data_IF_451445519186
#
_entry.id   IF_451445519186
#
_cell.length_a   1.000
_cell.length_b   1.000
_cell.length_c   1.000
_cell.angle_alpha   90.00
_cell.angle_beta   90.00
_cell.angle_gamma   90.00
#
_symmetry.space_group_name_H-M   'P 1'
#
loop_
_entity.id
_entity.type
_entity.pdbx_description
1 polymer ?
#
# COMPACT_ATOMS: atom_id res chain seq x y z
N UNK A 1 0.20 14.07 -15.07
CA UNK A 1 1.03 13.55 -14.15
C UNK A 1 2.32 13.40 -13.74
N UNK A 2 2.85 13.68 -12.31
CA UNK A 2 4.12 14.97 -12.22
C UNK A 2 5.13 14.34 -12.46
N UNK A 3 5.12 12.88 -12.99
CA UNK A 3 6.85 12.11 -13.37
C UNK A 3 7.22 11.74 -12.08
N UNK A 4 8.33 10.96 -12.23
CA UNK A 4 9.22 10.50 -10.95
C UNK A 4 9.89 11.74 -10.05
N UNK A 5 9.76 11.38 -8.92
CA UNK A 5 10.04 11.95 -7.91
C UNK A 5 10.94 11.31 -7.04
N UNK A 6 11.58 12.22 -6.12
CA UNK A 6 12.84 11.59 -4.98
C UNK A 6 13.86 10.24 -5.97
N UNK A 7 13.56 9.22 -5.36
CA UNK A 7 14.53 7.68 -5.10
C UNK A 7 13.91 7.43 -6.53
N UNK A 8 12.73 7.85 -6.51
CA UNK A 8 11.98 7.04 -8.57
C UNK A 8 12.75 7.60 -9.55
N UNK A 9 12.85 9.65 -9.19
CA UNK A 9 13.86 10.01 -10.24
C UNK A 9 15.00 9.95 -10.26
N UNK A 10 15.82 9.31 -8.66
CA UNK A 10 17.09 8.83 -8.91
C UNK A 10 17.28 7.89 -9.51
N UNK A 11 16.74 6.85 -9.20
CA UNK A 11 16.76 6.06 -10.20
C UNK A 11 16.95 5.69 -11.93
N UNK A 12 16.49 7.12 -12.15
CA UNK A 12 16.41 7.01 -13.57
C UNK A 12 17.97 7.69 -14.08
N UNK A 13 18.42 8.36 -13.49
CA UNK A 13 19.88 8.47 -13.44
C UNK A 13 20.63 7.71 -13.48
N UNK A 14 20.44 6.47 -12.78
CA UNK A 14 21.87 5.51 -13.05
C UNK A 14 21.48 5.01 -14.13
N UNK A 15 22.86 4.29 -14.49
CA UNK A 15 22.80 3.04 -16.41
C UNK A 15 21.84 2.48 -16.02
N UNK A 16 21.86 1.44 -17.09
CA UNK A 16 21.31 0.04 -17.31
C UNK A 16 22.29 -1.04 -16.29
N UNK A 17 23.46 -0.44 -16.81
CA UNK A 17 24.41 -1.37 -15.68
C UNK A 17 24.15 -1.69 -14.14
N UNK A 18 24.70 -0.38 -13.68
CA UNK A 18 24.36 0.46 -12.34
C UNK A 18 22.99 -0.60 -11.56
N UNK A 19 21.81 0.08 -12.47
CA UNK A 19 20.66 -0.71 -12.20
C UNK A 19 20.38 -1.98 -12.03
N UNK A 20 21.34 -2.82 -13.01
CA UNK A 20 21.64 -4.11 -13.30
C UNK A 20 22.31 -4.81 -11.55
N UNK A 21 23.34 -4.15 -11.48
CA UNK A 21 24.59 -4.52 -10.31
C UNK A 21 23.18 -4.42 -8.95
N UNK A 22 22.52 -3.21 -8.95
CA UNK A 22 21.63 -2.94 -7.59
C UNK A 22 21.00 -3.81 -7.66
N UNK A 23 20.09 -4.16 -8.66
CA UNK A 23 18.64 -5.29 -8.72
C UNK A 23 19.15 -6.67 -8.27
N UNK A 24 20.64 -6.79 -8.59
CA UNK A 24 21.68 -8.36 -8.35
C UNK A 24 21.49 -8.38 -6.75
N UNK A 25 21.86 -7.48 -6.11
CA UNK A 25 22.09 -7.32 -4.55
C UNK A 25 20.87 -7.96 -4.38
N UNK A 26 20.35 -6.86 -4.22
CA UNK A 26 18.52 -7.06 -3.95
C UNK A 26 18.15 -8.35 -4.04
N UNK A 27 18.63 -8.79 -5.64
CA UNK A 27 17.42 -10.40 -5.45
C UNK A 27 18.40 -11.68 -4.52
N UNK A 28 20.00 -11.48 -4.63
CA UNK A 28 20.74 -12.47 -3.95
C UNK A 28 20.31 -12.23 -2.44
N UNK A 29 19.70 -11.15 -2.12
CA UNK A 29 19.08 -10.54 -0.55
C UNK A 29 17.37 -11.68 -0.72
N UNK A 30 16.89 -11.98 -1.44
CA UNK A 30 15.95 -12.07 -1.41
C UNK A 30 14.68 -11.38 -1.37
N UNK A 31 15.47 -9.66 -1.37
CA UNK A 31 14.22 -8.25 -1.73
C UNK A 31 13.86 -8.21 -2.99
N UNK A 32 12.55 -7.74 -3.49
CA UNK A 32 12.31 -6.73 -4.07
C UNK A 32 11.88 -5.46 -3.94
N UNK A 33 12.45 -5.12 -5.60
CA UNK A 33 12.91 -3.17 -5.70
C UNK A 33 11.70 -2.95 -6.52
N UNK A 34 10.74 -2.36 -5.63
CA UNK A 34 9.39 -1.67 -6.18
C UNK A 34 9.31 0.24 -6.45
N UNK A 35 8.57 0.40 -7.48
CA UNK A 35 8.12 1.81 -7.75
C UNK A 35 7.00 2.39 -6.82
N UNK A 36 7.01 3.23 -5.54
CA UNK A 36 5.60 3.90 -5.82
C UNK A 36 5.15 4.83 -6.53
N UNK A 37 4.01 4.70 -7.13
CA UNK A 37 3.04 5.98 -8.31
C UNK A 37 1.99 6.62 -7.46
N UNK A 38 1.85 7.61 -7.32
CA UNK A 38 0.79 8.73 -6.64
C UNK A 38 1.40 8.83 -5.45
N UNK A 39 0.94 8.66 -4.47
CA UNK A 39 0.96 9.61 -3.04
C UNK A 39 -0.06 10.75 -3.43
N UNK A 40 0.13 11.20 -1.89
CA UNK A 40 -0.89 12.17 -1.05
C UNK A 40 -1.53 13.96 -2.45
N UNK A 41 -0.17 14.03 -3.05
CA UNK A 41 -0.49 15.30 -4.11
C UNK A 41 -0.69 14.61 -5.37
N UNK A 42 -0.77 13.72 -5.78
CA UNK A 42 -1.42 13.60 -7.29
C UNK A 42 -2.56 12.79 -7.57
N UNK A 43 -3.80 13.30 -8.10
CA UNK A 43 -5.08 13.38 -8.14
C UNK A 43 -5.80 12.94 -9.72
N UNK A 44 -5.36 11.90 -10.72
CA UNK A 44 -5.13 11.82 -11.33
C UNK A 44 -6.74 11.24 -11.83
N UNK A 45 -7.68 11.04 -11.05
CA UNK A 45 -8.84 10.44 -11.69
C UNK A 45 -9.58 11.57 -11.70
N UNK A 46 -9.81 12.53 -10.54
CA UNK A 46 -10.29 14.34 -10.44
C UNK A 46 -9.39 14.75 -11.76
N UNK A 47 -8.08 14.93 -12.16
CA UNK A 47 -7.84 15.52 -12.95
C UNK A 47 -7.92 15.19 -14.08
N UNK A 48 -8.87 13.79 -14.48
CA UNK A 48 -9.34 13.69 -15.54
C UNK A 48 -7.86 12.76 -16.35
N UNK A 49 -7.52 11.88 -15.86
CA UNK A 49 -6.14 11.16 -16.81
C UNK A 49 -7.06 10.21 -17.30
N UNK A 50 -6.41 9.78 -18.73
CA UNK A 50 -6.71 8.53 -19.03
C UNK A 50 -6.22 6.90 -18.39
N UNK A 51 -6.96 6.70 -17.60
CA UNK A 51 -6.76 5.46 -16.99
C UNK A 51 -5.70 4.33 -17.72
N UNK A 52 -6.23 3.27 -18.79
CA UNK A 52 -5.47 2.88 -19.54
C UNK A 52 -4.36 3.36 -20.42
N UNK A 53 -4.44 4.43 -20.50
CA UNK A 53 -2.71 5.25 -20.97
C UNK A 53 -1.95 5.71 -19.59
N UNK A 54 -2.28 5.99 -18.29
CA UNK A 54 -1.87 5.60 -17.28
C UNK A 54 -1.49 4.43 -16.64
N UNK A 55 -2.38 3.05 -16.91
CA UNK A 55 -1.37 2.09 -16.34
C UNK A 55 -0.03 1.66 -17.25
N UNK A 56 -0.53 1.90 -18.63
CA UNK A 56 0.72 1.49 -19.70
C UNK A 56 1.60 2.62 -19.47
N UNK A 57 1.79 3.56 -18.89
CA UNK A 57 2.89 4.65 -18.64
C UNK A 57 3.50 3.89 -17.63
N UNK A 58 2.95 3.50 -16.71
CA UNK A 58 3.69 2.24 -15.29
C UNK A 58 4.04 1.13 -16.13
N UNK A 59 3.46 0.32 -16.88
CA UNK A 59 3.86 -0.62 -16.98
C UNK A 59 5.46 -0.91 -18.05
N UNK A 60 5.52 -0.05 -18.57
CA UNK A 60 6.37 0.64 -19.72
C UNK A 60 7.61 1.05 -18.63
N UNK A 61 7.17 1.88 -17.85
CA UNK A 61 8.27 2.61 -17.04
C UNK A 61 9.10 1.15 -16.02
N UNK A 62 8.21 0.81 -15.42
CA UNK A 62 8.47 -0.46 -14.41
C UNK A 62 9.87 -1.26 -15.35
N UNK A 63 9.04 -1.45 -16.60
CA UNK A 63 10.09 -2.87 -17.76
C UNK A 63 11.40 -1.92 -18.34
N UNK A 64 11.38 -0.62 -18.20
CA UNK A 64 12.46 0.31 -18.62
C UNK A 64 13.07 0.65 -17.75
N UNK A 65 12.78 0.59 -16.88
CA UNK A 65 14.08 0.40 -15.50
C UNK A 65 13.78 -0.49 -15.06
N UNK A 66 13.88 -1.98 -15.03
CA UNK A 66 13.91 -2.98 -14.22
C UNK A 66 13.59 -3.33 -13.20
N UNK A 67 12.46 -2.65 -12.77
CA UNK A 67 11.68 -2.70 -11.26
C UNK A 67 11.13 -4.39 -11.20
N UNK A 68 10.81 -4.71 -9.96
CA UNK A 68 10.13 -6.11 -9.58
C UNK A 68 8.59 -5.58 -9.69
N UNK A 69 7.97 -4.59 -9.72
CA UNK A 69 6.58 -4.28 -9.54
C UNK A 69 6.40 -2.83 -9.01
N UNK A 70 5.37 -2.68 -8.45
CA UNK A 70 4.99 -1.17 -8.30
C UNK A 70 3.93 -1.11 -7.20
N UNK A 71 4.32 -0.34 -6.43
CA UNK A 71 3.10 -0.17 -4.92
C UNK A 71 2.54 1.02 -5.37
N UNK A 72 0.86 1.06 -5.45
CA UNK A 72 -0.15 2.39 -5.82
C UNK A 72 -0.54 2.87 -4.35
N UNK A 73 -0.36 4.04 -4.25
CA UNK A 73 -0.44 4.93 -3.38
C UNK A 73 -1.17 5.74 -3.66
N UNK A 74 -2.73 5.42 -3.69
CA UNK A 74 -3.79 5.87 -4.70
C UNK A 74 -4.69 7.00 -3.34
N UNK A 75 -4.14 7.77 -3.41
CA UNK A 75 -4.83 9.09 -1.87
C UNK A 75 -6.05 9.92 -3.05
N UNK A 76 -6.48 9.87 -4.04
CA UNK A 76 -7.44 10.47 -5.10
C UNK A 76 -8.92 9.99 -3.89
N UNK A 77 -8.85 10.54 -2.68
CA UNK A 77 -9.70 10.28 -1.67
C UNK A 77 -11.39 10.48 -2.41
N UNK A 78 -11.46 12.19 -2.90
CA UNK A 78 -12.75 12.27 -3.64
C UNK A 78 -13.04 11.53 -4.83
N UNK A 79 -12.33 11.10 -5.69
CA UNK A 79 -12.78 9.70 -6.62
C UNK A 79 -13.38 8.42 -5.69
N UNK A 80 -12.66 7.85 -5.08
CA UNK A 80 -12.60 6.81 -4.30
C UNK A 80 -14.60 7.08 -3.46
N UNK A 81 -14.45 8.50 -2.94
CA UNK A 81 -16.10 8.39 -2.79
C UNK A 81 -16.97 8.63 -3.51
N UNK A 82 -16.68 8.69 -4.85
CA UNK A 82 -17.66 9.44 -5.58
C UNK A 82 -17.73 7.99 -6.47
N UNK A 83 -17.28 7.16 -6.31
CA UNK A 83 -17.56 5.37 -6.88
C UNK A 83 -17.54 5.67 -8.46
N UNK A 84 -16.74 6.74 -8.86
CA UNK A 84 -17.24 6.68 -10.44
C UNK A 84 -16.17 5.60 -11.41
N UNK A 85 -17.13 5.01 -12.43
CA UNK A 85 -16.77 4.31 -12.87
C UNK A 85 -15.30 4.51 -13.90
N UNK A 86 -14.42 5.58 -13.50
CA UNK A 86 -13.32 5.61 -13.62
C UNK A 86 -12.36 5.21 -12.37
N UNK A 87 -12.62 4.71 -11.25
CA UNK A 87 -12.24 4.11 -10.57
C UNK A 87 -11.90 2.36 -11.11
N UNK A 88 -12.60 1.68 -12.12
CA UNK A 88 -12.32 0.36 -12.85
C UNK A 88 -11.04 0.61 -13.28
N UNK A 89 -10.44 1.61 -13.58
CA UNK A 89 -9.63 1.80 -14.77
C UNK A 89 -8.09 2.33 -14.45
N UNK A 90 -7.87 3.06 -13.11
CA UNK A 90 -6.78 3.26 -12.66
C UNK A 90 -6.51 1.90 -11.68
N UNK A 91 -7.72 1.33 -12.00
CA UNK A 91 -7.80 -0.24 -10.74
C UNK A 91 -7.05 -0.98 -12.17
N UNK A 92 -6.63 -0.55 -13.26
CA UNK A 92 -6.39 -2.04 -14.64
C UNK A 92 -5.25 -2.71 -13.88
N UNK A 93 -5.07 -3.18 -13.00
CA UNK A 93 -4.10 -3.83 -12.37
C UNK A 93 -4.11 -5.28 -13.58
N UNK A 94 -5.74 -5.89 -14.06
CA UNK A 94 -5.85 -6.29 -15.17
C UNK A 94 -4.76 -5.86 -16.27
N UNK A 95 -4.91 -4.20 -16.85
CA UNK A 95 -3.57 -4.18 -17.99
C UNK A 95 -2.64 -4.29 -17.40
N UNK A 96 -1.87 -3.36 -16.53
CA UNK A 96 -0.50 -3.28 -15.39
C UNK A 96 -0.02 -4.82 -15.77
N UNK A 97 -0.93 -5.90 -14.93
CA UNK A 97 -0.64 -7.67 -15.09
C UNK A 97 -0.50 -8.17 -16.57
N UNK A 98 -1.02 -8.04 -17.39
CA UNK A 98 -1.31 -8.36 -18.59
C UNK A 98 -0.23 -8.14 -19.94
N UNK A 99 0.53 -6.64 -19.49
CA UNK A 99 1.60 -6.12 -20.07
C UNK A 99 3.16 -5.95 -19.38
N UNK A 100 3.30 -6.83 -18.01
CA UNK A 100 4.37 -7.49 -17.24
C UNK A 100 4.17 -8.95 -17.85
N UNK A 101 5.40 -9.68 -17.96
CA UNK A 101 5.40 -10.88 -18.49
C UNK A 101 5.43 -11.57 -16.81
N UNK A 102 4.78 -11.98 -16.14
CA UNK A 102 4.43 -12.83 -14.79
C UNK A 102 5.49 -12.84 -14.01
N UNK A 103 5.17 -11.97 -13.04
CA UNK A 103 5.44 -12.56 -11.74
C UNK A 103 5.78 -11.46 -10.43
N UNK A 104 5.57 -10.50 -10.91
CA UNK A 104 5.68 -9.17 -9.76
C UNK A 104 4.96 -8.35 -8.93
N UNK A 105 3.48 -8.08 -9.35
CA UNK A 105 3.20 -7.15 -9.05
C UNK A 105 2.06 -6.94 -7.69
N UNK A 106 3.37 -6.61 -7.17
CA UNK A 106 2.83 -6.13 -5.21
C UNK A 106 2.05 -4.79 -5.84
N UNK A 107 0.72 -4.81 -6.62
CA UNK A 107 -0.10 -3.42 -6.17
C UNK A 107 -0.50 -3.74 -4.38
N UNK A 108 -0.06 -2.72 -3.73
CA UNK A 108 0.06 -2.45 -2.40
C UNK A 108 -1.02 -1.17 -2.55
N UNK A 109 -2.11 -1.31 -2.04
CA UNK A 109 -3.34 -0.54 -2.46
C UNK A 109 -3.25 0.04 -0.96
N UNK A 110 -2.56 1.66 -1.25
CA UNK A 110 -2.63 2.16 0.51
C UNK A 110 -3.80 3.41 0.46
N UNK A 111 -4.11 3.18 1.72
CA UNK A 111 -5.33 4.29 2.49
C UNK A 111 -6.84 3.94 2.21
N UNK A 112 -7.07 2.51 2.86
CA UNK A 112 -8.42 2.77 3.41
C UNK A 112 -8.30 3.49 4.10
N UNK A 113 -8.68 4.92 4.34
CA UNK A 113 -8.97 6.43 4.93
C UNK A 113 -10.52 5.66 4.71
N UNK A 114 -11.20 4.90 5.08
CA UNK A 114 -12.56 4.59 5.53
C UNK A 114 -13.33 5.67 5.97
N UNK A 115 -13.36 6.79 5.82
CA UNK A 115 -14.17 8.11 6.59
C UNK A 115 -15.57 7.35 6.50
N UNK A 116 -16.04 7.87 7.30
CA UNK A 116 -17.68 7.88 7.38
C UNK A 116 -18.14 7.15 7.05
N UNK A 117 -19.25 6.26 7.27
CA UNK A 117 -20.60 5.54 6.97
C UNK A 117 -20.15 4.23 5.64
N UNK A 118 -19.02 3.92 5.77
CA UNK A 118 -18.38 2.88 4.66
C UNK A 118 -18.60 1.64 5.97
N UNK A 119 -19.27 1.50 6.42
CA UNK A 119 -19.60 0.24 7.14
C UNK A 119 -20.89 0.11 7.99
N UNK A 120 -22.08 -0.20 7.43
CA UNK A 120 -22.83 -1.11 6.77
C UNK A 120 -23.61 -0.67 5.58
N UNK A 121 -23.19 -0.82 4.13
CA UNK A 121 -24.49 -0.67 3.01
C UNK A 121 -25.07 0.97 2.90
N UNK A 122 -25.01 1.97 3.73
CA UNK A 122 -25.17 3.32 3.57
C UNK A 122 -24.48 4.38 2.75
N UNK A 123 -25.22 4.70 1.43
CA UNK A 123 -24.47 6.00 0.73
C UNK A 123 -23.01 5.82 -0.37
N UNK A 124 -23.09 5.10 -0.45
CA UNK A 124 -22.52 5.40 -1.93
C UNK A 124 -21.19 4.14 -2.56
N UNK A 125 -20.38 3.87 -2.02
CA UNK A 125 -19.24 3.59 -2.87
C UNK A 125 -18.55 2.27 -2.52
N UNK A 126 -18.33 1.81 -0.76
CA UNK A 126 -17.85 0.42 -0.65
C UNK A 126 -16.01 0.91 -0.80
N UNK A 127 -15.33 2.22 -1.38
CA UNK A 127 -13.92 2.34 -1.27
C UNK A 127 -13.17 1.45 -1.88
N UNK A 128 -11.92 0.88 -0.92
CA UNK A 128 -11.57 -0.29 -1.26
C UNK A 128 -11.74 -1.56 -1.09
N UNK A 129 -12.92 -1.43 -0.21
CA UNK A 129 -13.65 -3.09 -0.34
C UNK A 129 -14.20 -3.32 -2.26
N UNK A 130 -14.57 -2.15 -2.92
CA UNK A 130 -15.49 -2.24 -4.17
C UNK A 130 -14.27 -2.50 -4.65
N UNK A 131 -13.02 -1.81 -4.40
CA UNK A 131 -11.80 -2.50 -5.44
C UNK A 131 -11.68 -3.94 -5.33
N UNK A 132 -11.56 -4.63 -4.37
CA UNK A 132 -10.95 -5.65 -3.79
C UNK A 132 -12.34 -6.57 -4.67
N UNK A 133 -13.60 -6.15 -4.18
CA UNK A 133 -14.46 -7.09 -5.11
C UNK A 133 -14.33 -7.15 -7.03
N UNK A 134 -13.81 -6.17 -7.33
CA UNK A 134 -13.05 -6.12 -8.74
C UNK A 134 -11.91 -7.02 -9.27
N UNK A 135 -10.82 -6.53 -8.33
CA UNK A 135 -9.46 -6.91 -9.11
C UNK A 135 -8.92 -6.94 -7.60
N UNK A 136 -9.24 -7.93 -6.76
CA UNK A 136 -8.06 -8.19 -5.60
C UNK A 136 -7.70 -9.53 -5.65
N UNK A 137 -8.25 -10.73 -6.47
CA UNK A 137 -7.50 -11.30 -6.52
C UNK A 137 -6.30 -11.20 -7.71
N UNK A 138 -6.06 -9.94 -7.94
CA UNK A 138 -4.54 -9.45 -9.13
C UNK A 138 -3.65 -8.87 -7.97
N UNK A 139 -4.33 -8.50 -7.37
CA UNK A 139 -3.39 -8.05 -5.70
C UNK A 139 -3.04 -9.16 -4.94
N UNK A 140 -1.31 -8.72 -4.91
CA UNK A 140 -0.62 -9.75 -3.88
C UNK A 140 -0.96 -9.41 -2.52
N UNK A 141 -0.66 -8.28 -1.92
CA UNK A 141 -0.91 -7.54 -0.59
C UNK A 141 -1.48 -6.06 -0.44
N UNK A 142 -1.65 -5.44 0.40
CA UNK A 142 -2.39 -4.11 0.85
C UNK A 142 -1.31 -3.61 1.97
N UNK A 143 -0.42 -2.68 1.64
CA UNK A 143 0.27 -2.59 2.66
C UNK A 143 -0.67 -0.64 3.38
N UNK A 144 -1.46 -1.58 4.71
CA UNK A 144 -2.45 -0.33 4.75
C UNK A 144 -2.07 0.27 5.79
N UNK A 145 -2.03 1.49 5.27
CA UNK A 145 -1.48 2.72 6.45
C UNK A 145 -2.47 3.06 7.80
N UNK A 146 -1.88 2.44 8.49
CA UNK A 146 -2.67 2.36 9.90
C UNK A 146 -1.79 3.83 10.81
N UNK A 147 -2.02 4.70 9.94
CA UNK A 147 -1.77 6.39 10.74
C UNK A 147 -2.15 7.24 10.07
N UNK A 148 -2.26 8.81 10.37
CA UNK A 148 -3.06 9.59 9.65
C UNK A 148 -4.00 9.54 9.81
N UNK A 149 -4.91 9.19 10.99
CA UNK A 149 -5.99 9.24 11.13
C UNK A 149 -6.29 9.60 12.43
N UNK A 150 -6.21 8.72 13.48
CA UNK A 150 -6.06 8.55 14.61
C UNK A 150 -4.86 7.43 15.19
N UNK A 151 -4.09 7.89 16.84
CA UNK A 151 -3.34 7.06 17.56
C UNK A 151 -4.28 5.80 18.08
N UNK A 152 -3.84 4.75 17.09
CA UNK A 152 -4.66 3.26 17.63
C UNK A 152 -3.62 2.33 18.66
N UNK A 153 -4.55 2.14 19.82
CA UNK A 153 -3.72 0.76 20.66
C UNK A 153 -3.54 -0.03 19.91
N UNK A 154 -3.24 -1.30 19.98
CA UNK A 154 -3.71 -2.60 20.18
C UNK A 154 -4.70 -3.09 19.39
N UNK A 155 -5.71 -2.68 20.60
CA UNK A 155 -7.36 -3.09 20.58
C UNK A 155 -7.84 -2.92 19.20
N UNK A 156 -7.46 -1.39 19.17
CA UNK A 156 -7.63 0.02 17.91
C UNK A 156 -7.18 -0.63 16.55
N UNK A 157 -6.23 -1.04 16.54
CA UNK A 157 -5.34 -1.59 15.39
C UNK A 157 -5.94 -2.71 14.87
N UNK A 158 -5.75 -3.77 15.62
CA UNK A 158 -6.20 -5.24 15.55
C UNK A 158 -8.04 -5.09 15.55
N UNK A 159 -7.94 -4.97 16.34
CA UNK A 159 -9.54 -5.59 16.41
C UNK A 159 -11.17 -4.65 16.31
N UNK A 160 -10.90 -3.43 16.91
CA UNK A 160 -11.97 -2.40 16.62
C UNK A 160 -11.87 -1.23 16.22
N UNK A 161 -11.75 -0.49 14.97
CA UNK A 161 -11.73 0.65 14.94
C UNK A 161 -12.54 1.71 15.64
N UNK A 162 -12.35 2.92 15.52
CA UNK A 162 -13.58 4.40 16.21
C UNK A 162 -14.55 4.24 15.54
N UNK A 163 -15.83 4.55 15.61
CA UNK A 163 -17.13 4.94 15.07
C UNK A 163 -17.07 5.85 13.77
N UNK A 164 -16.11 6.99 13.74
CA UNK A 164 -15.75 7.90 12.83
C UNK A 164 -15.18 6.92 11.41
N UNK A 165 -14.40 5.87 11.87
CA UNK A 165 -13.91 4.70 11.17
C UNK A 165 -14.04 3.88 11.15
N UNK A 166 -15.32 3.10 11.12
CA UNK A 166 -15.61 1.89 11.63
C UNK A 166 -15.58 0.90 10.26
N UNK A 167 -15.11 -0.45 10.88
CA UNK A 167 -14.64 -1.12 9.81
C UNK A 167 -13.18 -1.51 9.49
N UNK A 168 -12.22 -0.31 9.75
CA UNK A 168 -10.83 -0.15 9.75
C UNK A 168 -9.63 -1.00 10.26
N UNK A 169 -10.41 -1.80 11.28
CA UNK A 169 -9.31 -2.87 12.16
C UNK A 169 -8.51 -4.13 11.39
N UNK A 170 -7.82 -4.54 11.31
CA UNK A 170 -7.15 -5.44 10.72
C UNK A 170 -7.89 -6.50 10.53
N UNK A 171 -8.71 -7.07 11.60
CA UNK A 171 -9.87 -8.21 11.21
C UNK A 171 -11.00 -7.79 10.75
N UNK A 172 -11.32 -6.35 11.35
CA UNK A 172 -12.60 -5.98 10.36
C UNK A 172 -12.70 -5.54 8.98
N UNK A 173 -11.48 -5.59 8.35
CA UNK A 173 -11.11 -5.31 7.12
C UNK A 173 -10.99 -7.10 6.77
N UNK A 174 -10.80 -7.61 7.00
CA UNK A 174 -10.28 -9.38 6.80
C UNK A 174 -12.12 -9.87 7.18
N UNK A 175 -13.25 -9.33 8.00
CA UNK A 175 -14.31 -9.77 8.02
C UNK A 175 -15.34 -9.27 7.05
N UNK A 176 -14.54 -8.48 6.76
CA UNK A 176 -15.38 -7.63 5.77
C UNK A 176 -14.76 -8.13 3.81
N UNK A 177 -14.05 -9.84 3.81
CA UNK A 177 -14.00 -10.34 2.45
C UNK A 177 -12.46 -9.69 2.08
N UNK A 178 -11.58 -9.64 2.57
CA UNK A 178 -10.45 -9.53 2.66
C UNK A 178 -9.07 -10.72 2.75
N UNK A 179 -8.49 -11.39 2.04
CA UNK A 179 -7.99 -12.34 2.56
C UNK A 179 -6.80 -11.67 3.73
N UNK A 180 -6.84 -12.51 4.89
CA UNK A 180 -6.09 -11.99 5.96
C UNK A 180 -4.73 -12.02 5.27
N UNK A 181 -4.18 -12.71 5.13
CA UNK A 181 -2.89 -12.49 4.01
C UNK A 181 -2.31 -11.49 3.74
N UNK A 182 -3.53 -11.05 2.80
CA UNK A 182 -3.08 -9.86 2.04
C UNK A 182 -3.04 -8.33 2.76
N UNK A 183 -3.49 -8.52 4.22
CA UNK A 183 -3.24 -7.43 4.82
C UNK A 183 -1.95 -6.99 5.70
N UNK A 184 -1.38 -5.82 5.27
CA UNK A 184 -0.02 -5.72 5.63
C UNK A 184 -0.16 -4.52 6.62
N UNK A 185 0.48 -4.45 7.67
CA UNK A 185 0.03 -3.41 9.18
C UNK A 185 1.05 -2.27 8.99
N UNK A 186 0.85 -1.21 8.25
CA UNK A 186 1.90 -0.10 7.80
C UNK A 186 1.80 1.09 8.88
N UNK A 187 2.96 1.53 8.79
CA UNK A 187 3.89 2.17 10.45
C UNK A 187 4.40 3.55 10.16
N UNK A 188 4.67 4.42 11.16
CA UNK A 188 5.16 5.58 10.60
C UNK A 188 6.72 5.08 11.38
N UNK A 189 7.91 5.48 10.84
CA UNK A 189 9.16 4.80 11.22
C UNK A 189 9.23 5.73 12.71
N UNK A 190 9.25 7.06 12.46
CA UNK A 190 8.74 7.99 14.09
C UNK A 190 7.75 8.84 13.68
N UNK A 191 7.83 10.02 14.88
CA UNK A 191 6.52 10.45 15.30
C UNK A 191 6.63 11.70 14.20
N UNK A 192 7.07 11.90 13.25
CA UNK A 192 7.33 13.08 12.12
C UNK A 192 6.99 12.77 11.26
N UNK A 193 7.31 11.86 11.00
CA UNK A 193 6.77 10.89 9.41
C UNK A 193 5.31 11.03 9.29
N UNK A 194 4.45 11.23 10.39
CA UNK A 194 3.11 11.08 9.99
C UNK A 194 2.71 12.20 11.04
N UNK A 195 1.40 12.95 10.86
CA UNK A 195 0.60 13.77 11.80
C UNK A 195 0.20 12.87 12.78
N UNK A 196 0.00 11.37 13.01
CA UNK A 196 -0.79 11.15 13.88
C UNK A 196 -0.03 9.50 13.31
N UNK A 197 -0.19 8.60 14.73
CA UNK A 197 -0.32 6.87 14.33
C UNK A 197 1.16 6.39 14.84
N UNK A 198 2.01 7.19 14.88
CA UNK A 198 2.86 6.36 15.29
C UNK A 198 3.07 5.18 16.63
N UNK A 199 3.65 4.21 16.48
CA UNK A 199 3.63 3.19 17.70
C UNK A 199 5.26 2.72 17.48
N UNK A 200 5.95 2.87 18.80
CA UNK A 200 7.59 2.35 18.71
C UNK A 200 7.45 0.63 18.06
N UNK A 201 8.72 0.27 17.91
CA UNK A 201 8.81 -0.78 17.39
C UNK A 201 8.52 -2.08 18.12
N UNK A 202 8.45 -2.08 19.38
CA UNK A 202 8.41 -2.51 20.38
C UNK A 202 7.11 -3.36 20.62
N UNK A 203 6.62 -2.10 20.81
CA UNK A 203 4.42 -2.22 20.91
C UNK A 203 4.30 -2.45 19.38
N UNK A 204 4.52 -2.11 18.19
CA UNK A 204 4.31 -2.94 17.16
C UNK A 204 4.25 -4.15 17.16
N UNK A 205 5.80 -4.65 17.65
CA UNK A 205 6.41 -5.79 17.54
C UNK A 205 4.72 -7.11 18.25
N UNK A 206 4.64 -6.43 19.38
CA UNK A 206 3.50 -7.24 20.18
C UNK A 206 2.48 -7.33 18.98
N UNK A 207 2.26 -6.43 18.84
CA UNK A 207 0.23 -6.02 17.91
C UNK A 207 1.02 -7.23 16.83
N UNK A 208 1.97 -7.51 15.86
CA UNK A 208 2.04 -8.53 15.28
C UNK A 208 2.02 -9.35 15.89
N UNK A 209 2.62 -10.52 16.72
CA UNK A 209 2.65 -11.19 17.62
C UNK A 209 1.12 -11.77 17.61
N UNK A 210 0.48 -10.57 18.62
CA UNK A 210 -1.30 -10.87 18.62
C UNK A 210 -1.90 -10.70 17.76
N UNK A 211 -1.41 -10.48 16.42
CA UNK A 211 -2.42 -10.77 14.89
C UNK A 211 -1.50 -12.26 14.55
N UNK A 212 -0.72 -12.83 15.06
CA UNK A 212 -0.45 -13.61 13.69
C UNK A 212 -0.47 -15.13 14.79
N UNK A 213 -0.95 -14.62 16.14
CA UNK A 213 -1.47 -16.20 16.91
C UNK A 213 -2.82 -15.95 16.56
N UNK A 214 -3.53 -15.34 15.78
CA UNK A 214 -4.96 -15.20 15.49
C UNK A 214 -4.96 -15.94 14.02
N UNK A 215 -3.91 -16.33 13.41
CA UNK A 215 -3.83 -16.49 12.14
C UNK A 215 -3.24 -15.72 10.83
N UNK A 216 -3.08 -14.34 11.23
CA UNK A 216 -2.23 -13.43 10.44
C UNK A 216 -0.83 -13.64 10.19
N UNK A 217 -0.77 -13.80 8.94
CA UNK A 217 0.69 -13.42 8.21
C UNK A 217 1.24 -12.36 7.33
N UNK A 218 0.84 -11.49 7.20
CA UNK A 218 1.16 -10.74 6.13
C UNK A 218 1.84 -9.44 6.37
N UNK A 219 2.71 -9.35 7.71
CA UNK A 219 3.84 -8.68 7.66
C UNK A 219 3.79 -6.74 8.43
N UNK A 220 4.64 -6.29 8.23
CA UNK A 220 4.70 -4.94 8.53
C UNK A 220 5.54 -4.49 7.42
N UNK A 221 4.47 -2.60 7.50
CA UNK A 221 5.25 -1.87 6.30
C UNK A 221 5.72 -0.59 7.11
N UNK A 222 6.87 0.48 6.77
CA UNK A 222 7.24 1.46 7.63
C UNK A 222 7.24 2.65 6.08
N UNK A 223 6.68 3.90 6.74
CA UNK A 223 7.08 5.03 6.72
C UNK A 223 7.79 6.06 7.26
N UNK A 224 9.04 6.18 6.75
CA UNK A 224 10.05 6.04 5.66
C UNK A 224 11.59 5.82 5.98
N UNK A 225 11.53 5.34 4.87
CA UNK A 225 13.51 5.50 4.88
C UNK A 225 13.60 6.51 4.39
N UNK A 226 15.05 6.96 5.33
CA UNK A 226 16.21 6.29 6.17
C UNK A 226 15.53 6.35 7.34
N UNK A 227 14.44 6.17 8.34
CA UNK A 227 14.33 6.45 9.70
C UNK A 227 13.80 5.25 10.31
N UNK A 228 13.49 4.18 9.20
CA UNK A 228 12.77 2.72 9.05
C UNK A 228 13.86 1.65 8.79
N UNK A 229 15.00 2.01 9.27
CA UNK A 229 16.35 1.61 8.82
C UNK A 229 16.22 0.00 9.21
N UNK A 230 17.60 -0.66 9.36
CA UNK A 230 17.84 -1.98 9.83
C UNK A 230 17.64 -1.91 11.37
N UNK A 231 18.08 -1.13 11.91
CA UNK A 231 17.64 -1.40 13.47
C UNK A 231 16.17 -1.67 13.73
N UNK A 232 15.15 -0.78 12.64
CA UNK A 232 13.63 -0.76 13.00
C UNK A 232 13.04 -1.52 12.68
N UNK A 233 13.64 -2.48 11.81
CA UNK A 233 13.41 -4.09 11.10
C UNK A 233 13.78 -5.00 11.83
N UNK A 234 15.09 -5.15 12.04
CA UNK A 234 15.08 -6.00 13.29
C UNK A 234 14.28 -6.10 14.58
N UNK A 235 14.13 -4.94 15.10
CA UNK A 235 13.15 -4.45 16.66
C UNK A 235 12.00 -5.45 15.91
N UNK A 236 11.03 -4.77 15.28
CA UNK A 236 9.92 -5.47 14.53
C UNK A 236 10.16 -7.23 14.02
N UNK A 237 11.29 -7.12 13.66
CA UNK A 237 11.28 -8.88 13.26
C UNK A 237 11.33 -9.92 14.58
N UNK A 238 12.02 -9.81 14.99
CA UNK A 238 12.36 -10.43 16.10
C UNK A 238 11.52 -10.33 17.47
N UNK A 239 10.78 -9.89 17.46
CA UNK A 239 9.78 -10.00 18.74
C UNK A 239 8.26 -9.76 17.81
N UNK A 240 7.97 -10.22 17.15
CA UNK A 240 7.04 -9.98 16.14
C UNK A 240 6.45 -11.97 16.08
#
# INVERSE_FOLDING_TARGET
>A
MAGAWDEAYEWTTLTDDERSDIKSQYAAAGVKLLVFVFGSSDVPTISGADPIATADTMAAWITQYKLDGIDVDYEDFAAIDAVTEKLKCVHSSSHISRNLSSSAIHISLHTLRLRHGSLPRTSGGGGYLKVHEMVGDMIDRYNVQFYNRKTLNLHGLLNMSYETWNGTALFQIADNGVDLSKLVIGKPATASDASNGYMDPDTLATCLGTAKDRGWDGGAMVWQYPHGDESWIASVRDKS
#
